data_IF_096065121343
#
_entry.id   IF_096065121343
#
_cell.length_a   1.000
_cell.length_b   1.000
_cell.length_c   1.000
_cell.angle_alpha   90.00
_cell.angle_beta   90.00
_cell.angle_gamma   90.00
#
_symmetry.space_group_name_H-M   'P 1'
#
loop_
_entity.id
_entity.type
_entity.pdbx_description
1 polymer ?
#
# COMPACT_ATOMS: atom_id res chain seq x y z
N UNK A 1 -49.64 -0.15 23.29
CA UNK A 1 -48.41 0.26 23.73
C UNK A 1 -47.51 -1.00 22.89
N UNK A 2 -46.39 -0.13 21.46
CA UNK A 2 -45.52 -0.77 20.88
C UNK A 2 -44.35 -1.70 21.83
N UNK A 3 -44.14 -2.75 21.77
CA UNK A 3 -42.56 -2.63 20.91
C UNK A 3 -42.25 -3.96 19.77
N UNK A 4 -42.27 -3.62 18.43
CA UNK A 4 -41.62 -4.48 17.78
C UNK A 4 -40.59 -3.46 17.05
N UNK A 5 -39.19 -4.46 16.96
CA UNK A 5 -38.19 -3.46 16.08
C UNK A 5 -37.13 -4.23 16.12
N UNK A 6 -35.78 -4.71 15.34
CA UNK A 6 -35.86 -5.48 14.82
C UNK A 6 -34.39 -6.16 14.91
N UNK A 7 -33.89 -7.43 13.74
CA UNK A 7 -32.47 -7.51 13.09
C UNK A 7 -31.45 -7.60 13.78
N UNK A 8 -31.26 -9.76 13.76
CA UNK A 8 -30.56 -9.96 14.23
C UNK A 8 -30.03 -10.06 13.13
N UNK A 9 -28.03 -9.40 13.15
CA UNK A 9 -26.98 -10.07 11.78
C UNK A 9 -26.98 -11.79 11.40
N UNK A 10 -27.40 -11.93 10.38
CA UNK A 10 -26.90 -13.06 10.45
C UNK A 10 -25.80 -13.26 9.93
N UNK A 11 -24.77 -14.28 10.79
CA UNK A 11 -23.46 -14.79 10.06
C UNK A 11 -23.36 -14.20 8.38
N UNK A 12 -22.86 -13.31 7.87
CA UNK A 12 -21.84 -13.70 6.27
C UNK A 12 -20.93 -14.30 6.48
N UNK A 13 -21.38 -15.82 6.52
CA UNK A 13 -19.94 -17.31 6.89
C UNK A 13 -20.02 -17.15 4.95
N UNK A 14 -19.71 -16.27 4.25
CA UNK A 14 -19.42 -16.89 2.62
C UNK A 14 -18.67 -16.02 2.38
N UNK A 15 -17.04 -16.60 3.25
CA UNK A 15 -15.77 -16.71 2.49
C UNK A 15 -16.04 -17.49 1.29
N UNK A 16 -16.74 -17.21 0.06
CA UNK A 16 -16.69 -17.89 -0.41
C UNK A 16 -15.27 -17.74 -1.27
N UNK A 17 -14.90 -18.93 -1.54
CA UNK A 17 -13.45 -18.88 -2.31
C UNK A 17 -13.57 -19.21 -3.40
N UNK A 18 -13.75 -17.40 -4.28
CA UNK A 18 -14.31 -17.42 -5.27
C UNK A 18 -12.70 -17.81 -6.28
N UNK A 19 -12.70 -19.07 -7.20
CA UNK A 19 -11.98 -19.39 -7.92
C UNK A 19 -11.06 -17.83 -8.48
N UNK A 20 -10.17 -17.83 -8.18
CA UNK A 20 -8.91 -16.85 -8.75
C UNK A 20 -9.10 -16.46 -10.76
N UNK A 21 -10.53 -16.11 -11.20
CA UNK A 21 -10.14 -16.17 -12.38
C UNK A 21 -8.92 -15.77 -13.12
N UNK A 22 -8.09 -15.91 -14.11
CA UNK A 22 -6.73 -15.55 -14.55
C UNK A 22 -7.49 -14.18 -15.15
N UNK A 23 -6.30 -13.06 -14.71
CA UNK A 23 -6.16 -11.97 -14.97
C UNK A 23 -5.83 -11.84 -16.53
N UNK A 24 -6.45 -10.57 -16.73
CA UNK A 24 -6.44 -10.29 -18.62
C UNK A 24 -5.15 -9.65 -18.62
N UNK A 25 -4.65 -9.42 -20.22
CA UNK A 25 -3.41 -8.92 -20.43
C UNK A 25 -3.98 -7.44 -20.10
N UNK A 26 -4.53 -6.61 -20.09
CA UNK A 26 -5.12 -5.03 -19.94
C UNK A 26 -5.06 -4.98 -18.34
N UNK A 27 -5.10 -5.97 -17.28
CA UNK A 27 -5.30 -5.93 -15.90
C UNK A 27 -4.05 -5.77 -15.39
N UNK A 28 -3.11 -6.79 -16.33
CA UNK A 28 -1.39 -6.85 -16.12
C UNK A 28 -0.90 -5.60 -16.09
N UNK A 29 -1.09 -5.42 -17.22
CA UNK A 29 -0.67 -4.21 -17.82
C UNK A 29 -0.65 -2.66 -16.85
N UNK A 30 -1.98 -2.97 -16.61
CA UNK A 30 -2.54 -1.64 -15.70
C UNK A 30 -2.07 -1.87 -14.30
N UNK A 31 -2.06 -3.08 -13.81
CA UNK A 31 -1.13 -2.96 -12.44
C UNK A 31 0.41 -2.77 -12.75
N UNK A 32 1.36 -3.15 -13.59
CA UNK A 32 2.65 -2.51 -13.98
C UNK A 32 2.59 -0.80 -13.89
N UNK A 33 1.78 -0.41 -14.45
CA UNK A 33 1.71 0.96 -14.22
C UNK A 33 1.71 1.34 -12.82
N UNK A 34 0.78 0.95 -11.89
CA UNK A 34 0.38 1.44 -10.96
C UNK A 34 1.68 0.79 -9.75
N UNK A 35 2.57 -0.32 -9.76
CA UNK A 35 3.55 -0.92 -9.10
C UNK A 35 4.51 0.56 -9.46
N UNK A 36 4.56 1.12 -10.69
CA UNK A 36 5.62 2.23 -10.94
C UNK A 36 4.93 3.28 -10.11
N UNK A 37 4.25 3.78 -10.37
CA UNK A 37 3.22 5.25 -9.55
C UNK A 37 3.60 4.76 -8.03
N UNK A 38 3.49 3.00 -7.22
CA UNK A 38 3.50 3.59 -5.59
C UNK A 38 4.97 3.56 -5.52
N UNK A 39 5.98 2.87 -6.66
CA UNK A 39 7.12 2.84 -6.05
C UNK A 39 7.92 4.32 -6.21
N UNK A 40 7.34 5.37 -7.20
CA UNK A 40 7.78 6.47 -7.56
C UNK A 40 7.57 7.47 -5.80
N UNK A 41 6.39 6.83 -5.50
CA UNK A 41 5.85 7.59 -4.33
C UNK A 41 6.77 7.25 -2.69
N UNK A 42 6.98 5.80 -3.08
CA UNK A 42 7.77 5.60 -1.91
C UNK A 42 9.14 6.50 -1.79
N UNK A 43 9.69 6.14 -3.04
CA UNK A 43 11.16 7.51 -3.42
C UNK A 43 10.58 8.89 -2.81
N UNK A 44 9.81 9.39 -3.10
CA UNK A 44 9.76 10.91 -2.93
C UNK A 44 9.20 10.58 -1.92
N UNK A 45 8.98 10.18 -0.22
CA UNK A 45 8.51 9.94 0.85
C UNK A 45 9.54 9.53 1.42
N UNK A 46 10.37 8.62 0.98
CA UNK A 46 11.43 8.81 1.58
C UNK A 46 12.49 9.76 1.55
N UNK A 47 12.88 10.70 0.46
CA UNK A 47 13.45 11.96 0.54
C UNK A 47 12.50 12.70 1.50
N UNK A 48 11.71 13.22 1.53
CA UNK A 48 10.73 14.09 2.54
C UNK A 48 11.31 13.80 3.65
N UNK A 49 10.68 12.43 4.29
CA UNK A 49 12.13 11.95 4.94
C UNK A 49 12.76 12.21 5.85
N UNK A 50 14.18 12.12 4.97
CA UNK A 50 15.46 12.58 4.82
C UNK A 50 15.27 13.77 5.15
N UNK A 51 14.92 14.41 4.58
CA UNK A 51 14.97 16.19 4.45
C UNK A 51 14.58 16.59 5.60
N UNK A 52 13.27 16.11 6.25
CA UNK A 52 12.82 16.42 7.68
C UNK A 52 13.57 16.22 8.63
N UNK A 53 14.29 14.68 8.92
CA UNK A 53 15.36 14.32 9.98
C UNK A 53 16.43 15.19 10.21
N UNK A 54 17.13 15.83 8.86
CA UNK A 54 18.31 16.53 8.36
C UNK A 54 17.83 17.98 9.20
N UNK A 55 15.82 18.16 9.26
CA UNK A 55 16.19 19.88 9.78
C UNK A 55 15.88 19.34 11.16
N UNK A 56 15.67 18.43 11.74
CA UNK A 56 15.25 17.94 12.86
C UNK A 56 16.65 18.15 14.09
N UNK A 57 17.85 17.50 13.43
CA UNK A 57 19.10 17.59 13.66
C UNK A 57 19.22 18.48 14.43
N UNK A 58 19.23 19.58 13.39
CA UNK A 58 19.58 21.07 13.28
C UNK A 58 18.85 22.05 14.58
N UNK A 59 17.30 21.30 14.90
CA UNK A 59 16.86 21.98 15.49
C UNK A 59 17.22 21.48 16.85
N UNK A 60 17.06 20.12 17.20
CA UNK A 60 17.55 20.00 18.72
C UNK A 60 18.91 20.17 19.16
N UNK A 61 19.98 20.94 18.34
CA UNK A 61 21.38 21.11 18.44
C UNK A 61 20.97 22.78 18.74
N UNK A 62 19.86 23.51 18.28
CA UNK A 62 19.15 24.54 18.96
C UNK A 62 18.32 24.61 20.34
N UNK A 63 18.10 23.31 20.54
CA UNK A 63 16.44 23.49 21.92
C UNK A 63 15.39 23.19 20.85
N UNK A 64 14.74 22.94 19.91
CA UNK A 64 13.66 23.45 20.04
C UNK A 64 12.88 21.50 20.17
N UNK A 65 11.71 21.72 19.87
CA UNK A 65 10.82 20.22 19.93
C UNK A 65 10.52 19.90 18.40
N UNK A 66 10.67 18.87 18.17
CA UNK A 66 10.74 18.10 16.90
C UNK A 66 9.56 17.91 16.17
N UNK A 67 8.80 18.12 14.99
CA UNK A 67 8.00 17.83 14.04
C UNK A 67 7.93 16.04 14.10
N UNK A 68 7.89 15.20 14.96
CA UNK A 68 7.97 13.41 14.79
C UNK A 68 6.90 13.38 14.61
N UNK A 69 5.96 14.03 14.96
CA UNK A 69 4.29 13.46 14.42
C UNK A 69 4.15 13.10 12.72
N UNK A 70 5.00 13.89 12.10
CA UNK A 70 4.82 14.20 10.58
C UNK A 70 5.80 13.11 9.83
N UNK A 71 7.25 13.19 10.71
CA UNK A 71 7.80 11.61 10.22
C UNK A 71 7.23 10.56 10.29
N UNK A 72 6.73 10.65 11.97
CA UNK A 72 6.31 8.90 11.98
C UNK A 72 4.68 8.55 10.99
N UNK A 73 3.58 9.82 9.83
CA UNK A 73 2.62 9.67 9.11
C UNK A 73 3.48 9.08 8.07
N UNK A 74 4.46 9.72 7.64
CA UNK A 74 5.40 9.41 6.57
C UNK A 74 5.64 7.71 6.53
N UNK A 75 6.18 7.26 7.31
CA UNK A 75 6.46 6.05 7.53
C UNK A 75 5.28 5.32 7.40
N UNK A 76 4.19 5.56 8.14
CA UNK A 76 3.32 4.85 8.35
C UNK A 76 2.74 4.73 6.75
N UNK A 77 2.79 5.70 5.76
CA UNK A 77 2.31 5.76 4.75
C UNK A 77 3.42 4.45 3.51
N UNK A 78 4.34 4.77 3.85
CA UNK A 78 5.16 3.89 3.17
C UNK A 78 5.22 2.77 3.61
N UNK A 79 5.21 2.33 4.73
CA UNK A 79 4.48 0.92 4.95
C UNK A 79 3.35 0.32 4.48
N UNK A 80 2.21 1.15 4.10
CA UNK A 80 0.68 1.09 3.49
C UNK A 80 1.31 0.81 2.21
N UNK A 81 2.16 1.78 1.40
CA UNK A 81 1.98 1.49 -0.19
C UNK A 81 2.81 0.33 -0.39
N UNK A 82 3.76 -0.47 0.83
CA UNK A 82 4.40 -1.56 1.15
C UNK A 82 3.40 -2.76 0.69
N UNK A 83 2.84 -2.38 1.46
CA UNK A 83 1.63 -3.53 1.49
C UNK A 83 0.76 -3.72 0.51
N UNK A 84 0.89 -2.77 0.03
CA UNK A 84 -0.25 -2.39 -1.73
C UNK A 84 0.49 -3.27 -2.51
N UNK A 85 2.07 -2.78 -2.53
CA UNK A 85 3.08 -3.57 -3.34
C UNK A 85 2.31 -4.88 -3.68
N UNK A 86 2.84 -5.56 -2.19
CA UNK A 86 3.03 -6.89 -2.10
C UNK A 86 1.70 -7.40 -2.49
N UNK A 87 0.29 -6.84 -1.80
CA UNK A 87 -0.78 -7.62 -2.30
C UNK A 87 -1.35 -7.45 -4.56
N UNK A 88 -0.54 -6.72 -4.61
CA UNK A 88 -0.81 -6.17 -6.01
C UNK A 88 0.50 -7.69 -7.07
N UNK A 89 1.69 -7.65 -6.27
CA UNK A 89 2.52 -9.04 -6.63
C UNK A 89 2.20 -10.28 -6.01
N UNK A 90 1.26 -10.12 -5.54
CA UNK A 90 0.36 -11.50 -4.91
C UNK A 90 -0.65 -11.64 -6.24
N UNK A 91 -1.21 -10.97 -6.39
CA UNK A 91 -2.02 -11.04 -7.37
C UNK A 91 -1.66 -10.78 -9.00
N UNK A 92 -0.62 -10.97 -9.70
CA UNK A 92 -0.35 -10.92 -10.62
C UNK A 92 1.13 -11.17 -10.42
N UNK A 93 1.27 -12.77 -10.10
CA UNK A 93 2.75 -12.85 -10.16
C UNK A 93 3.59 -13.41 -11.52
N UNK A 94 3.12 -13.06 -12.66
CA UNK A 94 3.48 -13.56 -14.09
C UNK A 94 3.94 -12.19 -14.29
N UNK A 95 3.76 -11.02 -14.06
CA UNK A 95 5.11 -9.89 -14.33
C UNK A 95 6.79 -10.25 -14.76
N UNK A 96 7.10 -10.86 -13.75
CA UNK A 96 8.27 -11.79 -13.82
C UNK A 96 8.95 -12.58 -14.95
N UNK A 97 8.46 -11.53 -16.16
CA UNK A 97 9.15 -12.20 -17.60
C UNK A 97 8.98 -13.40 -18.16
N UNK A 98 7.94 -13.49 -19.28
CA UNK A 98 8.62 -14.55 -20.06
C UNK A 98 9.04 -13.68 -21.27
N UNK A 99 10.51 -13.19 -20.95
CA UNK A 99 11.48 -12.64 -22.25
C UNK A 99 12.57 -13.80 -22.54
N UNK A 100 12.53 -15.35 -22.05
CA UNK A 100 13.01 -15.89 -22.88
C UNK A 100 12.62 -16.91 -23.26
N UNK A 101 12.15 -16.70 -24.68
CA UNK A 101 12.36 -18.27 -25.19
C UNK A 101 13.38 -18.71 -25.81
N UNK A 102 12.83 -20.09 -25.53
CA UNK A 102 13.89 -21.07 -25.71
C UNK A 102 13.46 -21.44 -27.38
N UNK A 103 14.74 -21.81 -27.74
CA UNK A 103 14.80 -21.94 -29.37
C UNK A 103 15.07 -20.87 -30.76
#
# INVERSE_FOLDING_TARGET
MSTSHPGGPGPWTGAANIPARPAKPAEVAQARLFEGILQAEIAELHEIAYRMAESLDQQFETGGVAPTKHLLRIHSRIDEIHRLLNALRGRFPSARWDGEAPE
#
